data_IF_968493732272
#
_entry.id   IF_968493732272
#
_cell.length_a   1.000
_cell.length_b   1.000
_cell.length_c   1.000
_cell.angle_alpha   90.00
_cell.angle_beta   90.00
_cell.angle_gamma   90.00
#
_symmetry.space_group_name_H-M   'P 1'
#
loop_
_entity.id
_entity.type
_entity.pdbx_description
1 polymer ?
#
# COMPACT_ATOMS: atom_id res chain seq x y z
N UNK A 1 5.76 -31.72 -6.25
CA UNK A 1 4.64 -30.85 -6.34
C UNK A 1 5.11 -29.87 -7.48
N UNK A 2 4.64 -29.01 -8.59
CA UNK A 2 5.55 -28.52 -9.90
C UNK A 2 4.43 -27.50 -9.91
N UNK A 3 4.98 -26.46 -9.58
CA UNK A 3 5.00 -25.20 -9.69
C UNK A 3 4.63 -24.94 -11.19
N UNK A 4 4.20 -24.01 -11.63
CA UNK A 4 3.66 -23.24 -12.98
C UNK A 4 5.02 -22.95 -13.39
N UNK A 5 5.86 -23.39 -13.65
CA UNK A 5 7.43 -22.15 -14.48
C UNK A 5 6.98 -21.23 -15.25
N UNK A 6 5.86 -20.80 -15.77
CA UNK A 6 5.40 -19.77 -16.02
C UNK A 6 5.87 -18.65 -15.83
N UNK A 7 6.60 -17.54 -16.87
CA UNK A 7 6.92 -16.50 -16.25
C UNK A 7 5.46 -15.43 -15.63
N UNK A 8 6.04 -15.03 -14.70
CA UNK A 8 4.57 -14.55 -13.92
C UNK A 8 3.57 -13.48 -14.68
N UNK A 9 4.28 -13.06 -15.48
CA UNK A 9 3.97 -11.74 -16.37
C UNK A 9 2.88 -12.46 -17.29
N UNK A 10 3.07 -13.84 -17.82
CA UNK A 10 2.74 -14.29 -19.08
C UNK A 10 1.20 -14.96 -18.60
N UNK A 11 1.41 -15.46 -17.58
CA UNK A 11 0.08 -16.04 -16.64
C UNK A 11 -0.79 -14.59 -16.24
N UNK A 12 -0.38 -13.23 -16.23
CA UNK A 12 -1.27 -12.27 -16.02
C UNK A 12 -1.01 -11.46 -17.16
N UNK A 13 -1.03 -11.88 -18.46
CA UNK A 13 -1.75 -11.50 -19.69
C UNK A 13 -2.53 -11.99 -20.46
N UNK A 14 -2.24 -13.88 -20.35
CA UNK A 14 -3.14 -14.28 -21.51
C UNK A 14 -3.25 -15.84 -20.04
N UNK A 15 -4.20 -15.80 -18.62
CA UNK A 15 -4.26 -16.75 -18.00
C UNK A 15 -5.12 -17.81 -19.08
N UNK A 16 -5.69 -17.46 -19.84
CA UNK A 16 -6.86 -18.22 -20.78
C UNK A 16 -5.52 -19.57 -21.33
N UNK A 17 -4.43 -18.96 -21.90
CA UNK A 17 -3.40 -19.77 -22.81
C UNK A 17 -2.94 -20.75 -21.29
N UNK A 18 -3.30 -20.63 -20.25
CA UNK A 18 -2.70 -21.47 -18.85
C UNK A 18 -3.83 -22.24 -18.46
N UNK A 19 -5.21 -22.42 -18.77
CA UNK A 19 -6.09 -22.80 -18.05
C UNK A 19 -6.74 -22.50 -16.79
N UNK A 20 -5.83 -20.96 -16.85
CA UNK A 20 -6.16 -20.14 -15.87
C UNK A 20 -7.57 -18.58 -15.73
N UNK A 21 -8.70 -18.94 -14.60
CA UNK A 21 -9.59 -18.04 -14.77
C UNK A 21 -8.73 -16.65 -14.47
N UNK A 22 -9.04 -15.51 -14.96
CA UNK A 22 -8.69 -14.25 -14.70
C UNK A 22 -9.46 -13.65 -13.74
N UNK A 23 -9.39 -13.63 -12.14
CA UNK A 23 -10.03 -12.74 -11.36
C UNK A 23 -9.33 -11.60 -11.02
N UNK A 24 -8.39 -10.53 -11.62
CA UNK A 24 -8.40 -9.22 -11.52
C UNK A 24 -9.42 -8.52 -11.65
N UNK A 25 -9.97 -7.98 -10.47
CA UNK A 25 -10.66 -7.32 -10.32
C UNK A 25 -9.88 -6.39 -9.72
N UNK A 26 -9.91 -5.06 -10.82
CA UNK A 26 -9.63 -3.44 -10.72
C UNK A 26 -9.43 -3.38 -9.39
N UNK A 27 -8.13 -2.90 -8.59
CA UNK A 27 -8.45 -2.99 -6.84
C UNK A 27 -8.84 -1.57 -7.01
N UNK A 28 -8.89 -0.52 -7.71
CA UNK A 28 -9.45 0.85 -7.63
C UNK A 28 -11.13 0.99 -7.55
N UNK A 29 -11.65 -0.25 -8.33
CA UNK A 29 -13.38 -0.24 -8.33
C UNK A 29 -13.21 -1.53 -7.18
N UNK A 30 -13.08 -2.13 -6.31
CA UNK A 30 -12.94 -2.71 -5.17
C UNK A 30 -12.87 -1.60 -4.11
N UNK A 31 -12.12 -0.55 -3.85
CA UNK A 31 -12.18 0.29 -3.09
C UNK A 31 -13.10 1.61 -3.27
N UNK A 32 -13.07 1.40 -4.60
CA UNK A 32 -14.61 2.45 -4.77
C UNK A 32 -15.84 2.13 -4.77
N UNK A 33 -15.99 0.87 -4.32
CA UNK A 33 -17.50 0.21 -3.80
C UNK A 33 -17.69 0.05 -2.46
N UNK A 34 -16.35 -0.76 -1.67
CA UNK A 34 -16.23 -0.97 -1.01
C UNK A 34 -15.42 -0.28 0.44
N UNK A 35 -14.99 0.84 0.22
CA UNK A 35 -14.15 1.61 0.88
C UNK A 35 -14.92 2.74 1.33
N UNK A 36 -15.91 2.76 2.34
CA UNK A 36 -16.07 4.01 2.69
C UNK A 36 -15.22 5.00 3.34
N UNK A 37 -14.73 5.98 2.55
CA UNK A 37 -13.51 6.75 3.30
C UNK A 37 -13.79 7.15 4.95
N UNK A 38 -15.25 7.51 4.29
CA UNK A 38 -15.24 7.87 6.18
C UNK A 38 -15.57 6.87 7.03
N UNK A 39 -15.44 5.66 6.77
CA UNK A 39 -15.70 4.83 7.88
C UNK A 39 -14.11 4.60 8.58
N UNK A 40 -13.85 4.76 10.03
CA UNK A 40 -13.15 4.10 11.08
C UNK A 40 -11.99 2.87 10.76
N UNK A 41 -12.54 1.90 10.32
CA UNK A 41 -11.90 0.65 10.06
C UNK A 41 -11.05 1.14 8.79
N UNK A 42 -10.70 2.24 7.74
CA UNK A 42 -9.57 3.10 7.03
C UNK A 42 -9.05 3.84 7.32
N UNK A 43 -9.47 4.54 8.95
CA UNK A 43 -8.47 4.88 9.54
C UNK A 43 -7.20 4.21 9.86
N UNK A 44 -6.06 4.35 9.15
CA UNK A 44 -4.92 3.68 9.14
C UNK A 44 -4.29 3.99 10.23
N UNK A 45 -4.74 4.97 11.06
CA UNK A 45 -3.81 5.87 12.18
C UNK A 45 -4.51 6.85 13.18
N UNK A 46 -5.23 5.91 14.14
CA UNK A 46 -5.87 6.81 15.20
C UNK A 46 -5.34 8.20 15.04
N UNK A 47 -6.63 9.47 15.42
CA UNK A 47 -6.47 10.68 15.10
C UNK A 47 -5.06 11.62 16.23
N UNK A 48 -5.51 10.69 16.71
CA UNK A 48 -4.22 11.27 18.68
C UNK A 48 -3.06 10.82 17.74
N UNK A 49 -2.96 9.24 17.15
CA UNK A 49 -1.84 9.07 17.19
C UNK A 49 -1.07 9.60 15.13
N UNK A 50 -1.89 10.24 14.66
CA UNK A 50 -2.22 10.70 13.16
C UNK A 50 -1.41 12.29 13.62
N UNK A 51 -2.09 13.39 14.44
CA UNK A 51 -1.60 14.27 15.15
C UNK A 51 -0.25 14.27 15.61
N UNK A 52 -0.10 13.51 16.87
CA UNK A 52 1.52 13.33 17.12
C UNK A 52 2.36 12.73 15.99
N UNK A 53 1.85 12.32 14.87
CA UNK A 53 2.83 11.76 14.15
C UNK A 53 3.30 13.08 13.43
N UNK A 54 2.46 13.47 13.02
CA UNK A 54 2.61 15.27 11.97
C UNK A 54 3.43 15.97 12.88
N UNK A 55 3.37 16.11 14.40
CA UNK A 55 4.53 17.10 14.91
C UNK A 55 5.52 16.43 15.04
N UNK A 56 5.90 15.08 15.20
CA UNK A 56 7.27 14.29 14.51
C UNK A 56 7.80 14.65 13.51
N UNK A 57 6.77 14.67 12.46
CA UNK A 57 7.70 14.88 11.16
C UNK A 57 7.86 16.24 10.53
N UNK A 58 6.82 17.69 11.36
CA UNK A 58 7.17 18.74 11.16
C UNK A 58 8.25 19.03 11.99
N UNK A 59 9.05 18.56 13.07
CA UNK A 59 10.23 18.56 13.81
C UNK A 59 11.25 17.85 13.37
N UNK A 60 10.92 17.36 12.15
CA UNK A 60 12.11 16.53 10.86
C UNK A 60 12.35 17.71 9.72
N UNK A 61 11.29 18.53 9.33
CA UNK A 61 11.87 19.41 8.29
C UNK A 61 10.82 19.20 7.22
N UNK A 62 9.59 18.31 7.64
CA UNK A 62 8.37 17.69 6.60
C UNK A 62 9.55 17.12 5.22
N UNK A 63 10.47 16.19 5.19
CA UNK A 63 11.27 15.77 4.39
C UNK A 63 10.44 15.40 3.09
N UNK A 64 10.55 15.65 1.57
CA UNK A 64 9.83 15.29 0.44
C UNK A 64 9.77 13.46 0.94
N UNK A 65 8.38 12.67 0.73
CA UNK A 65 8.56 11.25 0.91
C UNK A 65 8.01 10.85 -0.57
N UNK A 66 9.39 10.09 -1.36
CA UNK A 66 9.22 9.17 -2.37
C UNK A 66 9.61 7.32 -1.89
N UNK A 67 9.34 6.89 -2.88
CA UNK A 67 9.97 5.31 -3.01
C UNK A 67 11.23 5.12 -2.48
N UNK A 68 12.32 6.23 -2.70
CA UNK A 68 13.45 6.00 -1.93
C UNK A 68 14.03 6.46 -1.02
N UNK A 69 12.87 7.88 -0.19
CA UNK A 69 13.08 8.36 1.00
C UNK A 69 12.46 7.64 1.95
N UNK A 70 10.85 7.33 1.61
CA UNK A 70 10.29 6.65 2.18
C UNK A 70 10.82 5.82 3.79
N UNK A 71 11.55 4.98 3.83
CA UNK A 71 12.27 4.59 4.37
C UNK A 71 12.99 5.01 5.42
N UNK A 72 13.98 6.37 4.95
CA UNK A 72 14.43 6.92 5.82
C UNK A 72 13.94 7.80 6.93
N UNK A 73 12.79 8.33 5.96
CA UNK A 73 11.47 9.20 6.61
C UNK A 73 11.24 8.48 7.78
N UNK A 74 10.75 6.57 7.44
CA UNK A 74 10.41 5.96 8.68
C UNK A 74 11.62 5.67 9.50
N UNK A 75 12.72 5.77 9.56
CA UNK A 75 14.06 5.34 10.61
C UNK A 75 13.88 6.93 11.04
N UNK A 76 13.76 7.80 10.50
CA UNK A 76 14.29 9.33 11.28
C UNK A 76 12.70 9.45 12.03
N UNK A 77 11.64 8.84 11.94
CA UNK A 77 10.48 9.55 12.83
C UNK A 77 10.36 7.91 13.92
N UNK A 78 11.00 6.94 13.67
CA UNK A 78 10.82 6.25 14.72
C UNK A 78 11.85 5.99 15.92
N UNK A 79 13.37 7.01 15.57
CA UNK A 79 14.33 7.70 16.11
C UNK A 79 13.43 8.36 17.28
N UNK A 80 12.96 9.71 16.79
CA UNK A 80 12.14 10.76 17.76
C UNK A 80 11.10 9.84 18.60
N UNK A 81 10.15 8.94 18.04
CA UNK A 81 9.19 8.51 19.22
C UNK A 81 9.84 7.01 19.89
#
# INVERSE_FOLDING_TARGET
>A
QVLPHGILELVHTSPGDYGALDFKMPVDHVCKIYIKHTHPIFELVPPALGGFLEDCYNGLGHPPIDCKSAWGVYHALLSII
#
